data_IF_943637499786
#
_entry.id   IF_943637499786
#
_cell.length_a   1.000
_cell.length_b   1.000
_cell.length_c   1.000
_cell.angle_alpha   90.00
_cell.angle_beta   90.00
_cell.angle_gamma   90.00
#
_symmetry.space_group_name_H-M   'P 1'
#
loop_
_entity.id
_entity.type
_entity.pdbx_description
1 polymer ?
#
# COMPACT_ATOMS: atom_id res chain seq x y z
N UNK A 1 -4.82 5.62 13.55
CA UNK A 1 -3.79 6.40 12.70
C UNK A 1 -2.81 5.52 12.72
N UNK A 2 -2.12 4.75 14.02
CA UNK A 2 -0.68 3.86 13.72
C UNK A 2 -1.06 2.47 13.26
N UNK A 3 -1.81 0.88 13.13
CA UNK A 3 -1.62 -0.04 12.76
C UNK A 3 -1.33 -0.19 11.27
N UNK A 4 -1.48 0.45 10.23
CA UNK A 4 -1.11 0.66 8.76
C UNK A 4 0.09 0.87 8.62
N UNK A 5 0.71 2.13 9.31
CA UNK A 5 1.85 1.98 9.17
C UNK A 5 3.12 1.43 10.03
N UNK A 6 2.81 0.23 11.17
CA UNK A 6 3.58 -0.09 11.97
C UNK A 6 3.42 -1.61 11.03
N UNK A 7 2.51 -2.01 10.24
CA UNK A 7 2.58 -3.16 9.72
C UNK A 7 3.61 -3.44 8.87
N UNK A 8 3.97 -2.33 8.44
CA UNK A 8 5.27 -1.94 7.42
C UNK A 8 6.78 -2.07 7.76
N UNK A 9 6.33 -0.95 8.84
CA UNK A 9 7.67 -0.72 9.46
C UNK A 9 7.88 -1.70 10.50
N UNK A 10 7.34 -3.27 10.81
CA UNK A 10 7.67 -4.17 11.44
C UNK A 10 8.25 -5.25 11.43
N UNK A 11 8.12 -5.53 9.66
CA UNK A 11 8.04 -6.52 8.81
C UNK A 11 9.52 -6.35 7.59
N UNK A 12 10.23 -5.37 7.77
CA UNK A 12 11.98 -5.32 7.12
C UNK A 12 11.56 -5.12 5.36
N UNK A 13 10.09 -5.26 4.86
CA UNK A 13 10.48 -4.74 3.74
C UNK A 13 10.81 -3.63 3.17
N UNK A 14 11.75 -3.86 2.18
CA UNK A 14 12.68 -2.86 1.42
C UNK A 14 11.05 -2.30 0.75
N UNK A 15 10.04 -1.55 0.86
CA UNK A 15 9.64 -0.41 0.75
C UNK A 15 10.67 0.79 -0.29
N UNK A 16 10.52 0.86 -1.79
CA UNK A 16 10.82 1.96 -2.21
C UNK A 16 10.06 3.40 -2.50
N UNK A 17 8.59 2.96 -2.14
CA UNK A 17 8.01 4.11 -1.81
C UNK A 17 6.45 3.94 -1.38
N UNK A 18 6.26 5.18 -0.33
CA UNK A 18 5.21 4.86 0.19
C UNK A 18 3.82 6.26 -0.39
N UNK A 19 3.00 6.34 -0.35
CA UNK A 19 1.70 6.88 -0.37
C UNK A 19 0.51 6.90 0.57
N UNK A 20 0.54 7.58 1.02
CA UNK A 20 -1.24 7.99 1.69
C UNK A 20 -1.76 9.05 1.74
N UNK A 21 -3.18 8.73 0.86
CA UNK A 21 -3.89 9.73 0.51
C UNK A 21 -5.07 9.46 0.60
N UNK A 22 -5.88 10.39 1.61
CA UNK A 22 -7.48 10.47 2.27
C UNK A 22 -8.55 10.19 0.96
N UNK A 23 -9.31 9.53 0.68
CA UNK A 23 -10.21 9.56 -0.36
C UNK A 23 -11.09 10.56 -0.24
N UNK A 24 -11.59 11.62 -0.46
CA UNK A 24 -12.09 12.73 -0.60
C UNK A 24 -13.90 12.05 -0.83
N UNK A 25 -14.94 12.36 0.48
CA UNK A 25 -15.64 12.38 0.80
C UNK A 25 -16.34 10.32 0.87
N UNK A 26 -14.82 10.31 1.76
CA UNK A 26 -14.99 8.80 2.83
C UNK A 26 -14.08 9.25 4.13
N UNK A 27 -14.37 8.03 5.04
CA UNK A 27 -13.53 7.91 6.25
C UNK A 27 -12.24 7.13 5.63
N UNK A 28 -11.87 6.83 4.80
CA UNK A 28 -11.07 5.61 4.29
C UNK A 28 -10.17 6.78 3.47
N UNK A 29 -8.59 6.15 3.46
CA UNK A 29 -7.50 6.15 3.04
C UNK A 29 -6.98 5.26 2.34
N UNK A 30 -6.60 5.47 0.83
CA UNK A 30 -5.59 4.37 -0.18
C UNK A 30 -4.40 4.97 0.04
N UNK A 31 -3.62 3.64 0.35
CA UNK A 31 -2.95 3.69 0.46
C UNK A 31 -1.53 2.50 -0.65
N UNK A 32 -0.66 3.34 -1.33
CA UNK A 32 -0.07 3.02 -2.12
C UNK A 32 1.44 2.46 -1.48
N UNK A 33 1.94 1.28 -2.65
CA UNK A 33 3.50 1.07 -2.18
C UNK A 33 4.17 0.42 -2.64
N UNK A 34 5.33 0.95 -3.05
CA UNK A 34 5.96 0.83 -3.74
C UNK A 34 7.01 -0.91 -3.51
N UNK A 35 7.02 -1.46 -3.74
CA UNK A 35 7.77 -2.78 -3.12
C UNK A 35 8.04 -3.62 -3.94
N UNK A 36 9.79 -4.34 -3.80
CA UNK A 36 10.02 -5.22 -4.51
C UNK A 36 9.61 -6.58 -4.67
N UNK A 37 9.72 -7.23 -5.77
CA UNK A 37 8.70 -8.60 -5.90
C UNK A 37 9.29 -9.31 -5.42
N UNK A 38 9.32 -9.75 -3.90
CA UNK A 38 9.88 -11.27 -3.40
C UNK A 38 8.38 -11.91 -3.66
N UNK A 39 8.94 -13.56 -3.37
CA UNK A 39 8.29 -14.19 -3.29
C UNK A 39 7.48 -14.31 -1.33
N UNK A 40 7.80 -13.56 -0.65
CA UNK A 40 6.77 -13.19 0.66
C UNK A 40 5.81 -12.47 0.33
N UNK A 41 5.44 -11.12 -0.89
CA UNK A 41 4.66 -10.21 -0.72
C UNK A 41 3.14 -11.38 -0.70
N UNK A 42 3.09 -12.41 -1.47
CA UNK A 42 1.55 -12.87 -1.65
C UNK A 42 0.90 -13.26 0.02
N UNK A 43 2.20 -14.18 0.39
CA UNK A 43 1.70 -13.71 2.17
C UNK A 43 1.29 -13.06 3.22
N UNK A 44 2.16 -12.08 2.57
CA UNK A 44 1.79 -10.49 3.31
C UNK A 44 0.32 -9.92 2.77
N UNK A 45 0.33 -9.79 1.64
CA UNK A 45 -1.10 -9.73 1.10
C UNK A 45 -1.99 -10.18 2.06
N UNK A 46 -2.22 -11.77 1.91
CA UNK A 46 -3.26 -11.88 2.56
C UNK A 46 -3.51 -12.24 3.86
N UNK A 47 -2.35 -11.60 4.96
CA UNK A 47 -2.69 -11.32 5.84
C UNK A 47 -2.85 -10.16 6.36
N UNK A 48 -2.57 -8.82 5.31
CA UNK A 48 -3.07 -7.39 5.32
C UNK A 48 -4.63 -7.54 5.30
N UNK A 49 -4.78 -8.39 4.23
CA UNK A 49 -6.53 -8.50 4.26
C UNK A 49 -7.31 -9.48 4.71
N UNK A 50 -7.00 -9.54 6.04
CA UNK A 50 -7.22 -10.02 7.33
C UNK A 50 -7.48 -9.48 8.52
N UNK A 51 -6.91 -8.02 8.08
CA UNK A 51 -7.19 -6.72 9.14
C UNK A 51 -8.37 -6.22 8.79
N UNK A 52 -9.21 -6.12 10.06
CA UNK A 52 -10.85 -5.14 10.30
C UNK A 52 -10.35 -3.60 9.38
N UNK A 53 -9.39 -2.90 9.89
CA UNK A 53 -8.62 -1.75 9.29
C UNK A 53 -8.92 -1.77 7.67
N UNK A 54 -8.64 -2.73 7.54
CA UNK A 54 -8.60 -3.30 5.64
C UNK A 54 -9.62 -3.38 4.97
N UNK A 55 -9.56 -2.61 3.84
CA UNK A 55 -11.16 -3.22 3.54
C UNK A 55 -10.95 -3.86 1.94
N UNK A 56 -9.45 -3.69 1.15
CA UNK A 56 -9.54 -4.23 -0.08
C UNK A 56 -7.70 -3.94 -0.21
N UNK A 57 -7.14 -5.27 -0.49
CA UNK A 57 -5.84 -4.94 -1.00
C UNK A 57 -5.71 -5.27 -2.62
N UNK A 58 -5.27 -4.92 -3.30
CA UNK A 58 -4.79 -5.03 -4.59
C UNK A 58 -3.81 -5.07 -4.80
N UNK A 59 -3.24 -6.02 -5.24
CA UNK A 59 -1.51 -6.56 -6.22
C UNK A 59 -1.76 -5.79 -7.58
N UNK A 60 -0.92 -4.89 -7.78
CA UNK A 60 -1.19 -4.47 -9.43
C UNK A 60 0.29 -4.83 -9.78
N UNK A 61 0.81 -5.59 -10.82
CA UNK A 61 2.27 -5.68 -11.11
C UNK A 61 2.22 -4.87 -12.75
N UNK A 62 1.60 -3.80 -12.36
CA UNK A 62 1.88 -2.82 -13.94
C UNK A 62 2.96 -1.61 -13.64
N UNK A 63 3.41 -1.36 -14.44
CA UNK A 63 4.39 -0.70 -14.53
C UNK A 63 4.51 0.18 -13.40
N UNK A 64 6.53 0.44 -13.18
CA UNK A 64 6.50 1.21 -11.76
C UNK A 64 6.03 2.71 -12.19
N UNK A 65 6.13 3.21 -13.62
CA UNK A 65 5.80 4.67 -13.83
C UNK A 65 4.09 4.92 -13.38
N UNK A 66 3.25 3.75 -13.19
CA UNK A 66 2.25 4.29 -12.29
C UNK A 66 2.20 4.88 -11.18
N UNK A 67 3.10 4.62 -10.50
CA UNK A 67 3.02 4.92 -8.94
C UNK A 67 3.41 6.37 -9.18
N UNK A 68 4.72 6.96 -10.19
CA UNK A 68 4.84 8.19 -10.63
C UNK A 68 3.71 9.22 -10.94
N UNK A 69 3.17 8.35 -12.36
CA UNK A 69 1.96 9.07 -12.34
C UNK A 69 0.95 10.00 -11.20
N UNK A 70 0.68 8.37 -10.30
CA UNK A 70 -0.64 8.57 -9.39
C UNK A 70 -0.14 9.96 -8.64
N UNK A 71 1.76 10.17 -8.62
CA UNK A 71 1.93 11.17 -7.20
C UNK A 71 1.64 12.39 -7.83
N UNK A 72 1.78 12.67 -9.66
CA UNK A 72 1.53 13.98 -10.10
C UNK A 72 0.05 14.30 -10.15
N UNK A 73 -0.88 13.20 -10.04
CA UNK A 73 -2.40 13.50 -10.27
C UNK A 73 -2.90 13.92 -9.17
N UNK A 74 -2.40 14.01 -7.95
CA UNK A 74 -2.99 14.74 -6.74
C UNK A 74 -1.81 16.37 -6.35
N UNK A 75 -1.25 16.66 -7.64
CA UNK A 75 -0.51 18.06 -7.18
C UNK A 75 -1.70 18.94 -7.34
#
# INVERSE_FOLDING_TARGET
MTHVCGLFARRAFNVEGILCLPIPDSNQSRIWLLVNDDQRLGQMISQIEKLEDVEKVVRNQSDPSMFSKIAVFFE
#
